data_IF_786232999625
#
_entry.id   IF_786232999625
#
_cell.length_a   1.000
_cell.length_b   1.000
_cell.length_c   1.000
_cell.angle_alpha   90.00
_cell.angle_beta   90.00
_cell.angle_gamma   90.00
#
_symmetry.space_group_name_H-M   'P 1'
#
loop_
_entity.id
_entity.type
_entity.pdbx_description
1 polymer ?
#
# COMPACT_ATOMS: atom_id res chain seq x y z
N UNK A 1 -10.70 30.36 8.19
CA UNK A 1 -11.16 29.49 7.50
C UNK A 1 -11.43 28.37 7.86
N UNK A 2 -12.82 28.03 8.87
CA UNK A 2 -13.23 26.73 8.97
C UNK A 2 -12.68 25.59 8.24
N UNK A 3 -12.12 24.50 8.95
CA UNK A 3 -11.34 23.30 7.88
C UNK A 3 -12.55 22.34 7.39
N UNK A 4 -13.16 22.60 5.99
CA UNK A 4 -14.32 21.71 6.04
C UNK A 4 -14.24 20.15 6.34
N UNK A 5 -15.45 20.02 7.03
CA UNK A 5 -15.62 18.68 7.64
C UNK A 5 -14.80 17.56 6.76
N UNK A 6 -14.25 16.61 7.60
CA UNK A 6 -13.46 15.64 6.41
C UNK A 6 -14.64 14.54 5.60
N UNK A 7 -14.17 14.18 4.72
CA UNK A 7 -15.32 12.97 4.05
C UNK A 7 -14.46 11.60 4.51
N UNK A 8 -15.11 11.09 5.33
CA UNK A 8 -14.51 9.48 5.65
C UNK A 8 -14.37 8.54 4.64
N UNK A 9 -13.65 8.04 4.41
CA UNK A 9 -12.93 7.06 3.38
C UNK A 9 -12.82 5.51 3.66
N UNK A 10 -13.03 4.32 3.23
CA UNK A 10 -12.92 3.41 4.08
C UNK A 10 -12.09 2.52 2.87
N UNK A 11 -11.00 2.05 3.51
CA UNK A 11 -10.71 0.84 2.74
C UNK A 11 -10.62 -0.79 3.24
N UNK A 12 -11.25 -1.35 2.45
CA UNK A 12 -11.67 -2.58 2.76
C UNK A 12 -11.77 -3.76 1.60
N UNK A 13 -11.21 -4.70 2.25
CA UNK A 13 -10.18 -5.22 3.55
C UNK A 13 -9.24 -4.45 3.66
N UNK A 14 -8.71 -3.86 4.94
CA UNK A 14 -7.57 -2.85 4.88
C UNK A 14 -6.03 -3.77 4.94
N UNK A 15 -6.24 -5.30 4.59
CA UNK A 15 -5.17 -6.10 5.31
C UNK A 15 -4.06 -6.08 3.99
N UNK A 16 -4.28 -5.82 3.13
CA UNK A 16 -3.37 -5.88 1.78
C UNK A 16 -2.50 -5.27 1.34
N UNK A 17 -1.56 -5.43 0.81
CA UNK A 17 -0.78 -4.67 0.06
C UNK A 17 -1.02 -3.33 -0.52
N UNK A 18 -1.93 -3.38 -1.62
CA UNK A 18 -2.54 -2.37 -2.40
C UNK A 18 -3.68 -1.87 -0.85
N UNK A 19 -3.90 -2.41 0.33
CA UNK A 19 -5.06 -1.42 1.05
C UNK A 19 -3.73 -0.54 1.63
N UNK A 20 -2.39 -0.53 1.77
CA UNK A 20 -1.60 0.32 2.09
C UNK A 20 -0.91 1.11 1.83
N UNK A 21 -1.07 1.07 0.23
CA UNK A 21 -0.90 1.94 -0.85
C UNK A 21 -2.00 2.98 -0.37
N UNK A 22 -3.55 2.47 -0.70
CA UNK A 22 -4.39 3.10 -0.82
C UNK A 22 -4.71 4.28 0.28
N UNK A 23 -3.84 3.79 1.84
CA UNK A 23 -3.48 4.34 3.18
C UNK A 23 -3.05 5.72 2.84
N UNK A 24 -1.48 5.05 2.05
CA UNK A 24 -0.68 6.22 1.77
C UNK A 24 -0.38 7.20 0.81
N UNK A 25 -1.64 7.08 -0.26
CA UNK A 25 -2.05 7.52 -1.03
C UNK A 25 -3.13 8.56 -0.33
N UNK A 26 -3.83 8.12 0.54
CA UNK A 26 -4.88 9.38 0.95
C UNK A 26 -4.68 9.98 2.14
N UNK A 27 -3.66 9.79 3.11
CA UNK A 27 -3.41 10.39 4.65
C UNK A 27 -3.06 11.17 4.51
N UNK A 28 -3.05 12.54 3.61
CA UNK A 28 -2.34 13.40 3.87
C UNK A 28 -3.28 14.13 3.36
N UNK A 29 -4.37 13.64 2.52
CA UNK A 29 -5.04 14.57 1.70
C UNK A 29 -6.06 15.26 2.67
N UNK A 30 -6.00 16.73 2.97
CA UNK A 30 -6.67 17.06 3.57
C UNK A 30 -8.16 17.58 3.79
N UNK A 31 -8.66 16.95 2.65
CA UNK A 31 -10.57 16.55 2.68
C UNK A 31 -10.89 15.29 3.09
N UNK A 32 -9.84 14.45 3.17
CA UNK A 32 -10.14 12.55 3.75
C UNK A 32 -9.61 12.48 5.09
N UNK A 33 -10.54 11.70 5.74
CA UNK A 33 -10.25 11.24 6.64
C UNK A 33 -10.07 9.06 6.59
N UNK A 34 -9.21 8.61 6.92
CA UNK A 34 -9.05 7.07 6.15
C UNK A 34 -9.13 6.56 7.36
N UNK A 35 -10.62 5.86 6.88
CA UNK A 35 -10.15 4.17 7.21
C UNK A 35 -10.06 3.09 7.10
N UNK A 36 -9.56 1.89 7.68
CA UNK A 36 -9.50 0.58 7.43
C UNK A 36 -10.31 -0.19 8.04
N UNK A 37 -11.30 -1.40 7.49
CA UNK A 37 -11.40 -2.29 8.28
C UNK A 37 -11.71 -3.99 7.32
N UNK A 38 -11.20 -5.26 8.28
CA UNK A 38 -11.01 -6.11 7.57
C UNK A 38 -11.91 -7.04 8.61
N UNK A 39 -11.93 -8.70 8.07
CA UNK A 39 -12.95 -9.28 8.74
C UNK A 39 -11.89 -10.26 9.39
N UNK A 40 -10.82 -9.94 9.75
CA UNK A 40 -9.88 -10.80 10.65
C UNK A 40 -8.51 -9.81 11.03
N UNK A 41 -8.33 -9.71 12.32
CA UNK A 41 -7.02 -9.21 12.60
C UNK A 41 -5.54 -9.55 11.61
N UNK A 42 -4.83 -8.45 11.35
CA UNK A 42 -3.74 -7.81 10.63
C UNK A 42 -3.03 -6.62 11.15
N UNK A 43 -2.22 -6.55 9.88
CA UNK A 43 -1.17 -5.68 10.11
C UNK A 43 -1.92 -3.95 9.82
N UNK A 44 -3.22 -4.04 9.47
CA UNK A 44 -3.91 -2.51 9.31
C UNK A 44 -4.21 -2.18 10.29
N UNK A 45 -4.43 -3.07 11.66
CA UNK A 45 -4.40 -2.39 13.17
C UNK A 45 -3.05 -1.49 13.80
N UNK A 46 -1.88 -1.41 13.02
CA UNK A 46 -0.66 -0.86 13.11
C UNK A 46 -0.51 0.63 12.22
N UNK A 47 -1.44 -0.01 11.07
CA UNK A 47 -1.09 1.52 10.00
C UNK A 47 -2.26 2.39 10.01
N UNK A 48 -3.43 2.17 10.45
CA UNK A 48 -4.70 2.73 10.04
C UNK A 48 -5.00 3.83 11.67
N UNK A 49 -4.99 4.92 11.57
CA UNK A 49 -5.36 5.62 12.74
C UNK A 49 -7.01 5.12 13.13
N UNK A 50 -7.59 4.41 12.33
CA UNK A 50 -8.94 4.21 12.80
C UNK A 50 -9.47 2.61 11.96
N UNK A 51 -9.55 1.53 12.62
CA UNK A 51 -9.75 0.23 12.07
C UNK A 51 -10.81 -0.70 13.23
N UNK A 52 -11.01 -1.44 12.04
CA UNK A 52 -11.94 -2.13 12.50
C UNK A 52 -11.87 -3.97 11.84
N UNK A 53 -11.25 -4.88 13.05
CA UNK A 53 -10.40 -6.56 12.06
C UNK A 53 -12.02 -7.01 12.42
N UNK A 54 -12.66 -7.02 13.28
CA UNK A 54 -14.00 -8.14 13.46
C UNK A 54 -15.31 -8.02 12.50
N UNK A 55 -15.10 -7.37 11.48
CA UNK A 55 -16.58 -7.70 10.55
C UNK A 55 -16.76 -8.88 9.99
N UNK A 56 -17.70 -8.79 9.61
CA UNK A 56 -18.56 -10.29 8.70
C UNK A 56 -17.42 -10.73 7.42
N UNK A 57 -17.48 -11.79 7.00
CA UNK A 57 -16.58 -12.17 5.27
C UNK A 57 -17.98 -11.60 4.63
N UNK A 58 -17.58 -11.26 3.41
CA UNK A 58 -18.48 -10.76 2.43
C UNK A 58 -19.76 -11.91 1.66
N UNK A 59 -18.90 -12.98 2.19
CA UNK A 59 -20.12 -14.28 1.89
C UNK A 59 -20.62 -15.38 3.30
N UNK A 60 -20.51 -14.09 4.18
CA UNK A 60 -21.44 -14.49 5.60
C UNK A 60 -22.76 -13.99 5.82
N UNK A 61 -23.56 -14.51 6.00
CA UNK A 61 -25.11 -14.21 6.48
C UNK A 61 -25.33 -12.81 7.41
N UNK A 62 -25.55 -12.07 7.08
CA UNK A 62 -26.04 -11.15 8.09
C UNK A 62 -24.53 -9.94 7.57
N UNK A 63 -23.47 -9.83 6.43
CA UNK A 63 -22.59 -8.83 6.12
C UNK A 63 -23.14 -7.48 6.04
N UNK A 64 -24.44 -7.72 4.87
CA UNK A 64 -24.49 -6.09 5.15
C UNK A 64 -25.29 -5.36 5.49
N UNK A 65 -26.32 -5.82 6.44
CA UNK A 65 -26.38 -5.12 7.84
C UNK A 65 -26.00 -4.82 9.15
N UNK A 66 -24.50 -5.59 9.30
CA UNK A 66 -23.52 -5.19 9.99
C UNK A 66 -22.75 -4.09 9.55
N UNK A 67 -22.14 -4.13 7.79
CA UNK A 67 -21.37 -3.59 7.01
C UNK A 67 -21.99 -2.24 7.03
N UNK A 68 -23.75 -1.78 6.74
CA UNK A 68 -24.18 -0.73 6.81
C UNK A 68 -24.31 -0.34 7.90
N UNK A 69 -24.65 -0.95 9.09
CA UNK A 69 -24.61 -0.48 10.78
C UNK A 69 -23.53 0.28 10.55
N UNK A 70 -21.73 -0.23 10.60
CA UNK A 70 -20.58 0.35 10.48
C UNK A 70 -20.00 1.42 10.01
N UNK A 71 -20.59 1.42 8.44
CA UNK A 71 -20.68 2.58 7.54
C UNK A 71 -22.05 3.67 7.86
N UNK A 72 -22.80 3.84 8.89
CA UNK A 72 -23.56 4.88 9.30
C UNK A 72 -22.64 5.36 10.34
N UNK A 73 -22.43 4.43 11.34
CA UNK A 73 -22.30 4.77 12.97
C UNK A 73 -20.66 5.56 12.67
N UNK A 74 -19.85 5.57 11.94
CA UNK A 74 -18.96 6.07 11.27
C UNK A 74 -18.52 6.97 10.38
N UNK A 75 -20.12 7.77 10.16
CA UNK A 75 -20.02 8.34 8.40
C UNK A 75 -19.24 8.24 7.35
N UNK A 76 -18.92 6.97 6.94
CA UNK A 76 -17.96 6.81 6.25
C UNK A 76 -18.87 6.78 4.42
N UNK A 77 -18.70 7.81 3.93
CA UNK A 77 -18.97 8.37 2.38
C UNK A 77 -18.88 7.40 1.37
N UNK A 78 -17.17 6.87 1.22
CA UNK A 78 -16.59 6.42 0.40
C UNK A 78 -16.01 4.99 0.58
N UNK A 79 -16.22 3.87 -0.14
CA UNK A 79 -15.48 2.73 0.04
C UNK A 79 -14.28 2.31 -1.02
N UNK A 80 -13.43 2.33 -0.94
CA UNK A 80 -12.42 1.37 -1.70
C UNK A 80 -12.05 -0.26 -1.23
N UNK A 81 -12.57 -0.87 -2.59
CA UNK A 81 -12.03 -2.39 -2.48
C UNK A 81 -10.94 -2.67 -2.97
N UNK A 82 -10.22 -3.82 -2.01
CA UNK A 82 -8.90 -4.05 -2.33
C UNK A 82 -8.64 -5.25 -2.78
N UNK A 83 -9.69 -5.52 -3.16
CA UNK A 83 -9.98 -7.54 -3.63
C UNK A 83 -11.12 -7.43 -4.43
N UNK A 84 -10.16 -8.42 -5.88
CA UNK A 84 -11.57 -8.41 -7.16
C UNK A 84 -13.09 -8.85 -6.58
N UNK A 85 -12.98 -10.02 -5.83
CA UNK A 85 -14.21 -10.69 -5.22
C UNK A 85 -15.06 -9.17 -4.44
N UNK A 86 -14.38 -8.53 -3.62
CA UNK A 86 -15.10 -7.75 -2.70
C UNK A 86 -15.44 -6.64 -3.92
N UNK A 87 -14.85 -5.99 -5.02
CA UNK A 87 -14.92 -5.04 -5.94
C UNK A 87 -16.07 -5.80 -6.33
N UNK A 88 -16.24 -6.65 -6.45
CA UNK A 88 -17.95 -7.27 -7.55
C UNK A 88 -18.77 -7.56 -6.37
N UNK A 89 -18.68 -8.18 -5.30
CA UNK A 89 -19.70 -8.06 -4.31
C UNK A 89 -20.12 -6.72 -4.05
N UNK A 90 -19.43 -5.99 -3.92
CA UNK A 90 -19.77 -4.60 -3.24
C UNK A 90 -20.87 -3.97 -4.56
N UNK A 91 -20.13 -4.06 -5.66
CA UNK A 91 -20.61 -3.25 -7.15
C UNK A 91 -22.71 -3.52 -6.93
N UNK A 92 -21.91 -5.46 -6.56
CA UNK A 92 -23.88 -6.01 -7.23
C UNK A 92 -24.82 -5.79 -5.62
N UNK A 93 -24.27 -5.34 -4.03
CA UNK A 93 -24.62 -4.57 -3.38
C UNK A 93 -25.21 -3.33 -4.04
N UNK A 94 -25.30 -2.24 -5.02
CA UNK A 94 -25.10 -0.86 -5.54
C UNK A 94 -26.19 -0.43 -4.24
N UNK A 95 -27.36 0.46 -4.42
CA UNK A 95 -27.71 1.09 -3.77
C UNK A 95 -28.03 0.56 -2.11
N UNK A 96 -28.50 -0.65 -1.86
CA UNK A 96 -28.09 -1.57 -0.88
C UNK A 96 -26.88 -1.17 0.40
N UNK A 97 -25.98 -0.58 -0.21
CA UNK A 97 -24.89 -0.13 0.12
C UNK A 97 -25.25 1.32 0.74
N UNK A 98 -24.61 1.87 2.06
CA UNK A 98 -24.76 3.16 2.66
C UNK A 98 -24.14 3.73 2.65
N UNK A 99 -22.75 3.55 1.67
CA UNK A 99 -21.44 4.45 1.39
C UNK A 99 -21.15 4.35 -0.20
N UNK A 100 -20.71 5.29 -0.78
CA UNK A 100 -20.34 4.91 -2.54
C UNK A 100 -19.37 4.17 -2.53
N UNK A 101 -19.37 3.10 -3.48
CA UNK A 101 -18.48 2.47 -3.98
C UNK A 101 -17.65 3.28 -4.98
N UNK A 102 -16.07 3.73 -4.27
CA UNK A 102 -15.57 4.13 -5.57
C UNK A 102 -14.60 2.74 -6.15
N UNK A 103 -14.84 3.11 -7.40
CA UNK A 103 -15.02 1.86 -8.60
C UNK A 103 -15.72 1.71 -9.94
N UNK A 104 -15.51 0.88 -10.58
CA UNK A 104 -16.00 0.64 -11.59
C UNK A 104 -16.98 -0.19 -11.34
N UNK A 105 -18.50 -0.29 -12.13
CA UNK A 105 -19.76 -0.79 -12.21
C UNK A 105 -19.40 -2.85 -11.71
N UNK A 106 -20.49 -3.20 -11.76
CA UNK A 106 -20.96 -4.91 -12.02
C UNK A 106 -20.17 -5.13 -13.02
N UNK A 107 -20.55 -4.99 -14.49
CA UNK A 107 -20.25 -5.73 -15.65
C UNK A 107 -18.35 -5.56 -15.76
N UNK A 108 -18.00 -4.68 -15.34
CA UNK A 108 -16.96 -4.61 -15.14
C UNK A 108 -16.00 -5.33 -14.10
N UNK A 109 -16.06 -5.05 -13.06
CA UNK A 109 -15.85 -5.80 -12.05
C UNK A 109 -16.01 -7.39 -12.15
N UNK A 110 -16.99 -7.84 -12.87
CA UNK A 110 -17.22 -9.50 -13.14
C UNK A 110 -16.36 -10.02 -14.64
N UNK A 111 -16.13 -9.45 -14.84
CA UNK A 111 -15.31 -9.56 -16.46
C UNK A 111 -13.72 -9.22 -16.23
N UNK A 112 -13.49 -8.31 -15.24
CA UNK A 112 -12.04 -8.13 -14.52
C UNK A 112 -11.89 -9.87 -13.68
N UNK A 113 -12.87 -9.87 -12.42
CA UNK A 113 -12.85 -10.95 -12.03
C UNK A 113 -12.68 -12.48 -12.63
N UNK A 114 -13.04 -12.51 -13.66
CA UNK A 114 -13.06 -13.86 -14.36
C UNK A 114 -12.63 -13.47 -15.89
N UNK A 115 -11.07 -15.15 -15.42
CA UNK A 115 -9.88 -14.42 -16.98
C UNK A 115 -10.83 -15.15 -18.26
N UNK A 116 -11.37 -16.36 -17.79
CA UNK A 116 -12.50 -17.07 -18.45
C UNK A 116 -13.11 -15.92 -19.87
N UNK A 117 -13.89 -15.18 -19.16
CA UNK A 117 -14.94 -14.24 -19.87
C UNK A 117 -14.51 -13.01 -20.12
N UNK A 118 -13.33 -12.85 -19.44
CA UNK A 118 -12.67 -11.49 -19.84
C UNK A 118 -11.50 -11.47 -21.40
N UNK A 119 -11.18 -13.27 -21.59
CA UNK A 119 -10.84 -13.66 -23.14
C UNK A 119 -11.70 -13.73 -24.07
N UNK A 120 -12.91 -14.23 -23.22
CA UNK A 120 -14.09 -14.78 -24.35
C UNK A 120 -14.56 -13.34 -25.01
N UNK A 121 -14.84 -12.33 -23.85
CA UNK A 121 -15.22 -10.58 -24.64
C UNK A 121 -13.94 -10.06 -25.39
N UNK A 122 -12.67 -10.41 -25.11
CA UNK A 122 -11.54 -10.16 -26.19
C UNK A 122 -10.94 -11.30 -27.26
N UNK A 123 -12.20 -11.98 -27.85
CA UNK A 123 -11.52 -13.19 -28.12
C UNK A 123 -10.80 -12.90 -29.73
N UNK A 124 -11.76 -11.66 -30.05
CA UNK A 124 -11.40 -11.13 -31.15
C UNK A 124 -10.05 -9.84 -31.67
N UNK A 125 -9.93 -9.35 -30.81
CA UNK A 125 -8.39 -8.52 -30.58
C UNK A 125 -7.06 -9.86 -30.78
N UNK A 126 -6.31 -8.98 -31.68
CA UNK A 126 -5.13 -9.90 -31.76
C UNK A 126 -4.16 -9.32 -30.23
N UNK A 127 -4.28 -8.91 -28.99
CA UNK A 127 -3.80 -9.04 -27.77
C UNK A 127 -4.31 -9.92 -26.94
N UNK A 128 -5.82 -10.96 -27.27
CA UNK A 128 -6.55 -11.30 -26.66
C UNK A 128 -5.12 -13.16 -26.76
N UNK A 129 -4.72 -13.60 -25.67
CA UNK A 129 -3.79 -15.05 -25.75
C UNK A 129 -4.49 -15.62 -26.37
N UNK A 130 -4.09 -16.94 -27.21
CA UNK A 130 -4.80 -18.08 -27.86
C UNK A 130 -5.28 -18.73 -26.63
N UNK A 131 -6.76 -19.18 -26.21
CA UNK A 131 -6.95 -20.17 -25.70
C UNK A 131 -7.86 -21.20 -26.15
N UNK A 132 -7.32 -22.73 -25.46
CA UNK A 132 -8.12 -23.96 -25.69
C UNK A 132 -8.77 -24.15 -25.13
N UNK A 133 -9.72 -24.75 -25.41
CA UNK A 133 -11.23 -25.50 -24.92
C UNK A 133 -10.78 -26.45 -23.76
N UNK A 134 -10.18 -27.56 -24.58
CA UNK A 134 -9.91 -28.71 -23.88
C UNK A 134 -8.09 -28.96 -24.37
N UNK A 135 -7.66 -30.25 -22.85
CA UNK A 135 -6.31 -30.60 -23.08
C UNK A 135 -5.92 -30.84 -24.74
N UNK A 136 -7.16 -31.65 -25.48
CA UNK A 136 -6.93 -31.95 -26.91
C UNK A 136 -6.82 -31.44 -27.87
N UNK A 137 -7.29 -30.27 -27.41
CA UNK A 137 -7.12 -28.73 -28.69
C UNK A 137 -5.67 -28.18 -28.63
N UNK A 138 -4.87 -28.84 -28.04
CA UNK A 138 -3.25 -27.72 -28.05
C UNK A 138 -2.44 -28.70 -28.58
N UNK A 139 -2.09 -27.81 -29.98
CA UNK A 139 -1.19 -28.00 -31.05
C UNK A 139 0.47 -27.68 -30.92
N UNK A 140 0.29 -26.81 -29.73
CA UNK A 140 1.63 -25.93 -30.00
C UNK A 140 2.27 -25.84 -28.09
N UNK A 141 3.38 -25.98 -27.54
CA UNK A 141 3.64 -26.46 -26.76
C UNK A 141 5.00 -25.30 -26.19
N UNK A 142 5.12 -25.04 -25.24
CA UNK A 142 4.58 -25.20 -24.09
C UNK A 142 3.24 -24.24 -24.09
N UNK A 143 2.05 -24.93 -22.85
CA UNK A 143 0.88 -23.87 -22.61
C UNK A 143 1.15 -23.49 -21.52
N UNK A 144 0.11 -22.89 -20.39
CA UNK A 144 -0.09 -21.87 -19.44
C UNK A 144 -1.66 -22.39 -18.65
N UNK A 145 -2.00 -23.14 -17.76
CA UNK A 145 -3.28 -23.35 -17.49
C UNK A 145 -3.16 -22.19 -16.33
N UNK A 146 -3.97 -22.07 -15.59
CA UNK A 146 -4.78 -21.18 -14.73
C UNK A 146 -6.29 -21.06 -14.44
N UNK A 147 -6.74 -21.15 -12.97
CA UNK A 147 -8.29 -20.70 -12.42
C UNK A 147 -8.32 -19.82 -13.47
N UNK A 148 -9.55 -20.04 -13.46
CA UNK A 148 -10.49 -18.46 -14.13
C UNK A 148 -10.62 -17.38 -13.26
N UNK A 149 -10.71 -18.01 -12.10
CA UNK A 149 -11.04 -16.92 -10.58
C UNK A 149 -9.69 -17.52 -9.98
N UNK A 150 -8.71 -16.34 -9.84
CA UNK A 150 -7.85 -16.58 -8.35
C UNK A 150 -6.85 -15.18 -8.67
N UNK A 151 -6.09 -15.20 -7.94
CA UNK A 151 -5.36 -13.96 -7.37
C UNK A 151 -3.90 -14.78 -7.00
N UNK A 152 -2.60 -13.92 -6.94
CA UNK A 152 -1.29 -13.94 -6.79
C UNK A 152 -0.45 -15.11 -7.32
N UNK A 153 -1.23 -15.31 -8.52
CA UNK A 153 -0.47 -16.51 -9.46
C UNK A 153 -0.97 -18.12 -8.18
N UNK A 154 -1.74 -18.23 -7.78
CA UNK A 154 -2.33 -19.08 -7.39
C UNK A 154 -2.86 -20.07 -7.50
N UNK A 155 -2.32 -21.55 -8.06
CA UNK A 155 -2.74 -22.78 -9.12
C UNK A 155 -2.19 -22.06 -10.50
N UNK A 156 -1.39 -21.37 -10.93
CA UNK A 156 -0.86 -21.14 -11.99
C UNK A 156 0.07 -21.96 -12.53
N UNK A 157 0.23 -22.67 -13.33
CA UNK A 157 1.43 -23.74 -13.84
C UNK A 157 1.51 -23.55 -15.74
N UNK A 158 3.06 -23.85 -15.94
CA UNK A 158 3.16 -24.17 -17.22
C UNK A 158 3.16 -25.99 -17.01
N UNK A 159 2.79 -26.24 -18.51
CA UNK A 159 2.90 -27.53 -19.08
C UNK A 159 3.54 -27.46 -20.15
N UNK A 160 4.39 -28.59 -19.98
CA UNK A 160 5.38 -28.77 -21.37
C UNK A 160 5.33 -29.71 -22.26
N UNK A 161 4.30 -30.73 -21.98
CA UNK A 161 3.77 -31.80 -22.58
C UNK A 161 2.36 -32.36 -21.92
N UNK A 162 1.64 -33.32 -22.86
CA UNK A 162 0.10 -33.45 -22.79
C UNK A 162 -0.36 -34.42 -21.08
N UNK A 163 1.17 -34.68 -20.66
CA UNK A 163 0.61 -35.53 -19.19
C UNK A 163 0.84 -34.82 -18.26
N UNK A 164 1.84 -33.62 -17.89
CA UNK A 164 2.02 -32.79 -17.54
C UNK A 164 0.43 -32.02 -17.26
N UNK A 165 0.16 -31.45 -18.62
CA UNK A 165 -1.33 -30.84 -19.08
C UNK A 165 -2.54 -31.60 -18.46
N UNK A 166 -2.94 -32.96 -17.94
CA UNK A 166 -4.08 -33.53 -18.11
C UNK A 166 -3.68 -33.79 -16.63
N UNK A 167 -2.88 -33.93 -15.62
CA UNK A 167 -2.95 -33.69 -14.35
C UNK A 167 -3.37 -32.86 -13.91
N UNK A 168 -2.78 -31.41 -14.49
CA UNK A 168 -2.99 -29.96 -13.95
C UNK A 168 -4.46 -29.39 -13.92
N UNK A 169 -4.69 -29.92 -15.03
CA UNK A 169 -6.42 -29.80 -15.68
C UNK A 169 -7.56 -30.54 -14.71
N UNK A 170 -6.88 -31.69 -14.03
CA UNK A 170 -7.81 -32.45 -13.11
C UNK A 170 -7.69 -31.70 -11.94
N UNK A 171 -7.10 -31.12 -11.50
CA UNK A 171 -6.18 -30.34 -10.35
C UNK A 171 -6.79 -28.66 -10.41
N UNK A 172 -7.27 -28.31 -11.51
CA UNK A 172 -7.16 -26.91 -11.60
C UNK A 172 -9.06 -26.53 -11.53
N UNK A 173 -9.63 -26.58 -10.60
CA UNK A 173 -10.90 -25.54 -10.64
C UNK A 173 -11.25 -24.85 -11.61
N UNK A 174 -11.90 -24.40 -12.16
CA UNK A 174 -12.16 -23.95 -13.45
C UNK A 174 -11.18 -23.52 -14.33
N UNK A 175 -10.65 -24.45 -15.09
CA UNK A 175 -9.17 -24.02 -16.07
C UNK A 175 -9.22 -23.06 -16.90
N UNK A 176 -8.87 -22.43 -17.28
CA UNK A 176 -8.30 -21.34 -18.46
C UNK A 176 -6.92 -22.13 -18.88
N UNK A 177 -6.89 -22.69 -20.37
CA UNK A 177 -5.81 -22.60 -21.10
C UNK A 177 -5.71 -22.02 -22.06
N UNK A 178 -4.49 -21.57 -22.04
CA UNK A 178 -3.84 -20.40 -23.00
C UNK A 178 -2.56 -20.74 -23.82
N UNK A 179 -1.90 -20.17 -24.76
CA UNK A 179 -0.58 -20.20 -24.73
C UNK A 179 0.34 -19.63 -23.83
N UNK A 180 1.83 -19.61 -23.84
CA UNK A 180 2.77 -19.66 -23.23
C UNK A 180 3.54 -18.60 -23.47
N UNK A 181 3.21 -17.16 -22.77
CA UNK A 181 3.79 -16.46 -22.98
C UNK A 181 5.62 -15.71 -22.14
N UNK A 182 6.46 -16.50 -23.29
CA UNK A 182 8.00 -16.14 -22.62
C UNK A 182 8.44 -14.65 -22.04
N UNK A 183 7.98 -13.66 -22.88
CA UNK A 183 8.63 -12.83 -22.29
C UNK A 183 8.55 -11.67 -21.64
N UNK A 184 8.55 -10.81 -21.55
CA UNK A 184 8.59 -9.64 -20.33
C UNK A 184 7.12 -9.45 -19.88
N UNK A 185 6.96 -9.45 -18.57
CA UNK A 185 5.50 -9.17 -17.96
C UNK A 185 5.67 -7.40 -17.58
N UNK A 186 4.38 -6.65 -17.59
CA UNK A 186 4.36 -5.35 -17.14
C UNK A 186 3.00 -5.37 -16.76
N UNK A 187 3.02 -4.59 -15.89
CA UNK A 187 1.31 -3.97 -15.51
C UNK A 187 0.90 -2.51 -15.79
N UNK A 188 -0.06 -2.00 -16.44
CA UNK A 188 -0.38 -1.37 -17.22
C UNK A 188 -1.32 -0.50 -15.86
N UNK A 189 -1.09 0.38 -14.90
CA UNK A 189 -1.93 1.58 -14.45
C UNK A 189 -2.78 2.70 -15.02
N UNK A 190 -4.30 2.18 -14.96
CA UNK A 190 -4.75 3.40 -15.55
C UNK A 190 -6.09 3.87 -14.83
N UNK A 191 -6.24 5.36 -15.55
CA UNK A 191 -7.51 6.22 -14.80
C UNK A 191 -8.56 6.56 -16.06
N UNK A 192 -9.92 6.11 -15.80
CA UNK A 192 -10.99 6.65 -16.59
C UNK A 192 -11.96 7.43 -15.56
N UNK A 193 -12.36 8.99 -16.02
CA UNK A 193 -13.20 9.88 -15.34
C UNK A 193 -14.74 9.01 -15.43
N UNK A 194 -15.40 9.70 -14.89
CA UNK A 194 -16.86 10.02 -15.09
C UNK A 194 -17.67 9.84 -16.16
N UNK A 195 -17.17 10.60 -16.79
CA UNK A 195 -17.06 10.64 -18.39
C UNK A 195 -17.03 9.66 -19.39
N UNK A 196 -16.39 8.71 -19.17
CA UNK A 196 -16.39 7.24 -19.55
C UNK A 196 -14.57 7.54 -20.52
N UNK A 197 -14.02 8.82 -20.24
CA UNK A 197 -12.71 9.46 -20.31
C UNK A 197 -11.63 8.13 -19.97
N UNK A 198 -10.63 7.58 -21.00
CA UNK A 198 -9.14 6.95 -20.61
C UNK A 198 -8.36 8.89 -20.33
N UNK A 199 -8.02 8.80 -19.18
CA UNK A 199 -7.27 9.97 -18.60
C UNK A 199 -5.93 9.67 -18.66
N UNK A 200 -5.42 8.31 -18.06
CA UNK A 200 -4.17 7.64 -17.87
C UNK A 200 -3.65 6.24 -18.06
N UNK A 201 -2.69 6.38 -19.07
CA UNK A 201 -2.26 4.81 -19.28
C UNK A 201 -0.46 4.61 -18.76
N UNK A 202 -0.49 3.92 -17.71
CA UNK A 202 1.35 3.98 -17.25
C UNK A 202 1.68 2.64 -17.39
N UNK A 203 2.57 2.54 -18.43
CA UNK A 203 2.85 0.86 -17.96
C UNK A 203 4.04 0.98 -16.95
N UNK A 204 4.55 -0.46 -16.80
CA UNK A 204 5.77 -0.35 -15.45
C UNK A 204 5.71 -1.88 -15.47
N UNK A 205 7.07 -1.96 -15.59
CA UNK A 205 8.02 -3.37 -15.44
C UNK A 205 7.47 -4.05 -13.68
N UNK A 206 8.13 -5.60 -14.36
CA UNK A 206 7.78 -5.75 -13.21
C UNK A 206 9.06 -6.85 -13.04
N UNK A 207 10.27 -6.17 -12.98
CA UNK A 207 11.54 -6.74 -13.09
C UNK A 207 11.64 -7.96 -12.27
N UNK A 208 11.48 -7.80 -10.76
CA UNK A 208 11.15 -9.40 -10.10
C UNK A 208 10.28 -9.11 -9.21
N UNK A 209 9.88 -9.91 -9.47
CA UNK A 209 8.18 -10.93 -8.53
C UNK A 209 8.46 -11.81 -7.51
N UNK A 210 8.11 -11.27 -6.55
CA UNK A 210 7.90 -12.62 -5.26
C UNK A 210 6.18 -11.97 -4.74
N UNK A 211 5.63 -13.51 -4.41
CA UNK A 211 4.62 -13.51 -3.57
C UNK A 211 3.59 -12.99 -4.56
N UNK A 212 3.23 -12.87 -5.74
CA UNK A 212 2.47 -11.74 -6.66
C UNK A 212 2.75 -10.71 -6.84
N UNK A 213 3.50 -9.84 -6.19
CA UNK A 213 3.82 -8.28 -6.16
C UNK A 213 5.03 -8.41 -7.06
N UNK A 214 5.01 -6.99 -7.69
CA UNK A 214 6.23 -6.74 -8.09
C UNK A 214 7.72 -6.09 -6.92
N UNK A 215 8.50 -6.25 -6.47
CA UNK A 215 9.25 -6.30 -5.87
C UNK A 215 10.73 -5.26 -6.40
N UNK A 216 10.64 -5.29 -7.98
CA UNK A 216 11.34 -4.14 -8.64
C UNK A 216 10.58 -4.01 -9.67
N UNK A 217 10.14 -2.77 -10.16
CA UNK A 217 9.38 -2.24 -10.89
C UNK A 217 10.21 -0.62 -11.60
N UNK A 218 9.43 -0.15 -12.28
CA UNK A 218 10.17 1.01 -13.20
C UNK A 218 9.13 1.46 -14.05
N UNK A 219 8.54 2.73 -14.00
CA UNK A 219 7.60 2.89 -15.11
C UNK A 219 8.22 2.96 -16.24
N UNK A 220 8.02 2.30 -17.79
CA UNK A 220 8.32 2.42 -18.81
C UNK A 220 7.52 3.38 -19.71
N UNK A 221 8.13 3.83 -20.95
CA UNK A 221 7.12 4.59 -21.80
C UNK A 221 6.11 3.55 -22.32
N UNK A 222 5.24 4.22 -22.72
CA UNK A 222 3.81 3.94 -23.24
C UNK A 222 4.06 3.54 -25.04
N UNK A 223 4.15 2.66 -25.14
CA UNK A 223 3.32 1.87 -26.79
C UNK A 223 2.82 1.97 -27.44
N UNK A 224 2.34 1.90 -28.64
CA UNK A 224 1.57 2.35 -29.40
C UNK A 224 0.66 0.72 -29.15
N UNK A 225 0.97 -0.19 -28.73
CA UNK A 225 0.08 -1.81 -28.87
C UNK A 225 -0.38 -1.71 -27.22
N UNK A 226 0.35 -0.89 -26.53
CA UNK A 226 -0.14 -1.09 -25.10
C UNK A 226 -1.49 0.28 -24.74
N UNK A 227 -1.09 1.19 -25.70
CA UNK A 227 -2.29 2.19 -25.60
C UNK A 227 -3.57 1.43 -26.08
N UNK A 228 -3.45 0.91 -27.64
CA UNK A 228 -4.69 0.53 -28.18
C UNK A 228 -5.33 -0.74 -27.44
N UNK A 229 -4.58 -1.46 -27.12
CA UNK A 229 -4.95 -2.42 -25.53
C UNK A 229 -5.88 -1.34 -24.38
N UNK A 230 -5.55 -0.70 -24.23
CA UNK A 230 -5.99 0.27 -22.80
C UNK A 230 -7.09 1.01 -23.34
N UNK A 231 -7.33 1.11 -24.95
CA UNK A 231 -8.48 2.05 -25.03
C UNK A 231 -9.51 0.95 -25.70
N UNK A 232 -9.27 -0.30 -26.04
CA UNK A 232 -10.17 -1.00 -26.60
C UNK A 232 -10.45 -1.67 -25.24
N UNK A 233 -10.18 -2.17 -24.14
CA UNK A 233 -10.58 -2.33 -22.77
C UNK A 233 -11.49 -1.11 -21.89
N UNK A 234 -11.02 -0.03 -22.21
CA UNK A 234 -11.99 1.10 -22.05
C UNK A 234 -13.20 1.48 -22.19
N UNK A 235 -13.13 0.74 -23.23
CA UNK A 235 -14.08 1.02 -24.19
C UNK A 235 -15.58 -0.27 -24.16
N UNK A 236 -14.83 -1.14 -23.84
CA UNK A 236 -15.46 -2.58 -23.77
C UNK A 236 -15.96 -2.77 -22.16
N UNK A 237 -15.31 -2.74 -21.11
CA UNK A 237 -15.58 -3.00 -19.47
C UNK A 237 -16.05 -1.66 -19.48
N UNK A 238 -15.67 -0.12 -19.87
CA UNK A 238 -16.45 0.63 -19.28
C UNK A 238 -15.56 1.19 -17.87
N UNK A 239 -14.73 0.75 -17.40
CA UNK A 239 -14.11 1.30 -15.93
C UNK A 239 -14.39 2.76 -15.78
N UNK A 240 -14.48 2.58 -14.37
CA UNK A 240 -14.21 4.54 -13.69
C UNK A 240 -13.74 4.22 -12.52
N UNK A 241 -12.79 5.31 -12.12
CA UNK A 241 -11.59 5.59 -11.44
C UNK A 241 -10.39 5.04 -11.69
N UNK A 242 -9.73 4.24 -11.22
CA UNK A 242 -8.27 3.83 -10.93
C UNK A 242 -8.76 2.17 -11.48
N UNK A 243 -8.06 1.35 -12.55
CA UNK A 243 -7.97 0.18 -12.98
C UNK A 243 -6.69 -0.38 -13.27
N UNK A 244 -6.09 -1.14 -13.99
CA UNK A 244 -5.14 -1.66 -14.22
C UNK A 244 -4.92 -2.97 -15.27
N UNK A 245 -4.34 -3.63 -15.61
CA UNK A 245 -3.98 -4.67 -16.55
C UNK A 245 -3.02 -5.11 -16.64
N UNK A 246 -2.75 -6.43 -16.89
CA UNK A 246 -1.29 -6.82 -17.22
C UNK A 246 -0.98 -7.65 -17.93
N UNK A 247 -0.10 -7.27 -18.95
CA UNK A 247 0.12 -8.09 -20.53
C UNK A 247 2.03 -8.51 -19.96
N UNK A 248 2.15 -9.85 -21.09
CA UNK A 248 3.06 -10.00 -20.94
C UNK A 248 3.42 -10.76 -22.79
N UNK A 249 5.07 -10.03 -22.65
CA UNK A 249 5.15 -10.82 -24.46
C UNK A 249 5.27 -11.88 -24.93
N UNK A 250 4.08 -12.58 -26.01
CA UNK A 250 4.69 -13.72 -26.32
C UNK A 250 5.88 -13.71 -27.39
N UNK A 251 5.94 -15.12 -27.98
CA UNK A 251 7.30 -15.25 -28.52
C UNK A 251 7.57 -14.44 -29.96
N UNK A 252 6.88 -13.65 -30.73
CA UNK A 252 7.17 -12.33 -31.29
C UNK A 252 7.47 -11.50 -30.72
N UNK A 253 7.74 -11.25 -29.17
CA UNK A 253 7.92 -9.89 -28.65
C UNK A 253 6.14 -9.03 -28.52
N UNK A 254 5.33 -9.43 -28.49
CA UNK A 254 4.14 -8.51 -29.18
C UNK A 254 3.37 -8.85 -27.68
N UNK A 255 2.90 -7.86 -27.06
CA UNK A 255 1.97 -7.61 -25.04
C UNK A 255 0.63 -8.70 -25.63
N UNK A 256 0.71 -9.66 -24.70
CA UNK A 256 -1.10 -9.93 -24.49
C UNK A 256 -1.20 -10.14 -23.45
N UNK A 257 -2.62 -9.92 -23.48
CA UNK A 257 -3.39 -9.70 -21.75
C UNK A 257 -3.57 -11.04 -21.37
N UNK A 258 -3.14 -10.32 -19.50
CA UNK A 258 -3.03 -11.44 -18.81
C UNK A 258 -4.09 -11.62 -18.25
N UNK A 259 -4.86 -10.13 -17.53
CA UNK A 259 -5.76 -10.12 -16.61
C UNK A 259 -5.62 -8.86 -16.35
N UNK A 260 -7.31 -8.50 -16.06
CA UNK A 260 -7.69 -7.16 -15.91
C UNK A 260 -8.23 -6.84 -14.30
N UNK A 261 -8.31 -5.76 -13.80
CA UNK A 261 -8.72 -5.51 -12.50
C UNK A 261 -8.97 -3.89 -12.31
N UNK A 262 -10.05 -3.78 -11.58
CA UNK A 262 -10.27 -2.49 -11.43
C UNK A 262 -10.89 -2.19 -9.76
N UNK A 263 -9.41 -2.65 -9.14
CA UNK A 263 -9.29 -2.42 -8.16
C UNK A 263 -7.66 -1.87 -7.95
N UNK A 264 -7.33 -1.50 -7.20
CA UNK A 264 -5.50 -0.26 -6.50
C UNK A 264 -4.37 -1.91 -6.98
N UNK A 265 -3.76 -1.47 -7.48
CA UNK A 265 -2.63 -2.21 -7.47
C UNK A 265 -1.81 -1.62 -6.66
N UNK A 266 -1.00 -2.38 -5.34
CA UNK A 266 0.02 -1.99 -4.55
C UNK A 266 1.39 -1.26 -5.10
N UNK A 267 1.28 -1.91 -6.34
CA UNK A 267 2.81 -1.18 -7.14
C UNK A 267 2.00 0.32 -7.67
N UNK A 268 1.02 0.73 -7.86
CA UNK A 268 0.33 1.88 -8.83
C UNK A 268 1.30 2.46 -7.84
N UNK A 269 1.79 2.90 -6.45
CA UNK A 269 2.79 3.77 -5.89
C UNK A 269 3.70 4.10 -6.97
N UNK A 270 4.30 3.93 -7.47
CA UNK A 270 5.23 4.22 -8.54
C UNK A 270 5.05 5.67 -9.61
N UNK A 271 3.60 5.32 -9.98
CA UNK A 271 2.95 6.43 -10.77
C UNK A 271 2.88 7.74 -9.14
N UNK A 272 2.31 7.48 -8.67
CA UNK A 272 1.83 8.29 -7.35
C UNK A 272 3.16 9.29 -6.76
N UNK A 273 4.50 8.40 -6.94
CA UNK A 273 5.79 9.37 -7.01
C UNK A 273 6.70 10.16 -7.75
N UNK A 274 5.39 9.75 -9.42
CA UNK A 274 5.59 10.48 -10.16
C UNK A 274 4.94 11.95 -10.38
N UNK A 275 3.49 12.09 -9.50
CA UNK A 275 2.61 12.88 -8.93
C UNK A 275 1.58 12.81 -9.61
N UNK A 276 1.06 11.40 -9.92
CA UNK A 276 -0.24 10.51 -10.46
C UNK A 276 -0.51 10.16 -8.87
N UNK A 277 -1.19 10.34 -8.20
CA UNK A 277 -2.06 9.61 -6.98
C UNK A 277 -3.47 9.04 -7.87
N UNK A 278 -3.40 8.04 -7.83
CA UNK A 278 -4.71 7.34 -8.73
C UNK A 278 -6.06 7.41 -7.94
N UNK A 279 -5.27 6.45 -6.88
CA UNK A 279 -6.68 6.66 -5.73
C UNK A 279 -7.21 7.73 -5.04
N UNK A 280 -6.22 8.77 -5.00
CA UNK A 280 -7.07 10.23 -4.77
C UNK A 280 -7.77 10.89 -5.88
N UNK A 281 -7.79 10.61 -6.92
CA UNK A 281 -8.54 11.21 -8.01
C UNK A 281 -9.35 10.31 -8.64
N UNK A 282 -9.55 8.87 -8.00
CA UNK A 282 -10.67 8.68 -7.81
C UNK A 282 -11.70 8.92 -6.89
N UNK A 283 -10.80 9.06 -5.77
CA UNK A 283 -12.06 9.60 -4.23
C UNK A 283 -12.35 10.89 -5.32
N UNK A 284 -12.36 11.71 -5.93
CA UNK A 284 -12.13 12.94 -6.18
C UNK A 284 -13.24 12.73 -7.59
N UNK A 285 -12.98 11.81 -8.22
CA UNK A 285 -13.83 11.77 -9.48
C UNK A 285 -15.43 11.04 -8.89
N UNK A 286 -15.17 9.80 -7.89
CA UNK A 286 -16.49 9.89 -7.33
C UNK A 286 -17.21 10.64 -6.57
N UNK A 287 -16.68 11.62 -5.90
CA UNK A 287 -17.53 12.72 -5.12
C UNK A 287 -17.45 14.15 -6.64
N UNK A 288 -17.47 13.47 -7.95
CA UNK A 288 -18.16 13.95 -9.14
C UNK A 288 -17.59 14.88 -9.86
N UNK A 289 -16.25 15.34 -9.15
CA UNK A 289 -15.21 16.39 -9.39
C UNK A 289 -14.44 16.06 -10.57
N UNK A 290 -14.33 17.01 -11.66
CA UNK A 290 -13.32 16.66 -12.79
C UNK A 290 -12.46 16.56 -12.51
N UNK A 291 -11.05 15.74 -13.10
CA UNK A 291 -9.97 15.26 -12.44
C UNK A 291 -8.52 15.63 -13.72
N UNK A 292 -7.69 16.28 -13.34
CA UNK A 292 -6.68 15.96 -14.92
C UNK A 292 -5.16 15.64 -13.93
N UNK A 293 -4.68 14.86 -15.06
CA UNK A 293 -3.89 14.03 -14.69
C UNK A 293 -2.20 15.08 -14.76
N UNK A 294 -1.44 15.16 -13.62
CA UNK A 294 -0.33 15.72 -13.37
C UNK A 294 0.91 14.78 -13.33
N UNK A 295 2.11 15.01 -14.35
CA UNK A 295 3.08 13.87 -14.26
C UNK A 295 4.53 14.21 -14.22
N UNK A 296 5.41 14.02 -13.66
CA UNK A 296 6.35 14.53 -13.26
C UNK A 296 7.18 13.94 -14.33
N UNK A 297 8.20 14.02 -15.26
CA UNK A 297 8.82 13.69 -16.12
C UNK A 297 10.70 13.43 -15.60
N UNK A 298 10.67 12.05 -15.04
CA UNK A 298 11.75 11.32 -14.68
C UNK A 298 11.78 10.25 -14.63
N UNK A 299 12.77 9.61 -15.08
CA UNK A 299 12.70 7.56 -14.53
C UNK A 299 12.91 7.43 -13.31
N UNK A 300 11.74 6.72 -12.58
CA UNK A 300 11.92 6.04 -11.34
C UNK A 300 11.49 4.78 -11.42
N UNK A 301 12.62 3.91 -10.52
CA UNK A 301 12.30 2.82 -10.30
C UNK A 301 12.02 2.03 -8.59
N UNK A 302 11.48 1.59 -8.38
CA UNK A 302 11.09 1.59 -7.21
C UNK A 302 11.29 0.08 -6.59
N UNK A 303 11.74 -0.24 -5.56
CA UNK A 303 12.51 -1.51 -4.78
C UNK A 303 12.05 -1.77 -3.45
N UNK A 304 11.44 -2.40 -3.23
CA UNK A 304 10.58 -2.94 -1.85
C UNK A 304 11.37 -4.12 -1.05
N UNK A 305 10.96 -4.38 -0.16
CA UNK A 305 11.39 -4.58 1.01
C UNK A 305 10.23 -5.14 2.24
N UNK A 306 10.19 -6.19 2.70
CA UNK A 306 9.19 -6.66 4.12
C UNK A 306 9.48 -6.05 4.76
N UNK A 307 9.06 -5.08 5.64
CA UNK A 307 8.87 -4.36 6.75
C UNK A 307 7.75 -5.14 8.06
N UNK A 308 8.50 -4.52 9.17
CA UNK A 308 7.98 -5.09 10.61
C UNK A 308 7.73 -3.58 11.45
N UNK A 309 6.48 -3.79 12.18
CA UNK A 309 5.95 -2.92 13.15
C UNK A 309 5.55 -3.44 14.46
N UNK A 310 5.72 -2.63 15.44
CA UNK A 310 6.15 -3.72 16.53
C UNK A 310 5.10 -2.53 17.65
N UNK A 311 4.43 -3.39 18.51
CA UNK A 311 3.35 -2.97 19.69
C UNK A 311 4.20 -3.53 20.70
N UNK A 312 4.57 -2.17 21.51
CA UNK A 312 5.37 -2.19 22.97
C UNK A 312 4.18 -1.62 24.14
N UNK A 313 4.10 -3.06 24.71
CA UNK A 313 2.92 -2.49 26.20
C UNK A 313 3.65 -1.41 27.06
N UNK A 314 4.36 -0.05 26.88
CA UNK A 314 5.08 0.57 27.25
C UNK A 314 4.44 1.62 27.03
N UNK A 315 4.22 2.42 28.68
CA UNK A 315 3.56 4.11 28.60
C UNK A 315 4.62 5.18 29.39
N UNK A 316 4.81 6.08 28.90
CA UNK A 316 5.70 7.09 29.21
C UNK A 316 5.20 8.49 28.79
N UNK A 317 5.46 9.25 29.53
CA UNK A 317 5.46 10.75 29.46
C UNK A 317 6.37 11.47 29.29
N UNK A 318 7.62 11.12 29.76
CA UNK A 318 8.85 12.03 29.41
C UNK A 318 9.44 11.00 28.37
N UNK A 319 10.54 11.80 27.75
CA UNK A 319 11.60 10.88 27.02
C UNK A 319 13.11 11.88 27.13
N UNK A 320 13.70 11.03 27.93
CA UNK A 320 14.86 11.56 27.79
C UNK A 320 16.24 11.16 26.86
N UNK A 321 16.60 11.52 26.29
CA UNK A 321 17.23 12.07 24.83
C UNK A 321 18.65 11.96 25.22
N UNK A 322 19.72 11.29 24.72
CA UNK A 322 21.19 11.71 24.90
C UNK A 322 21.16 12.78 23.35
N UNK A 323 22.36 13.51 23.17
CA UNK A 323 22.91 14.48 21.85
C UNK A 323 23.81 14.17 20.89
N UNK A 324 25.15 13.56 22.20
CA UNK A 324 26.27 13.14 21.26
C UNK A 324 26.47 11.56 20.32
N UNK A 325 26.76 11.28 19.35
CA UNK A 325 26.46 9.78 19.10
C UNK A 325 25.06 9.17 18.84
N UNK A 326 23.38 9.90 19.24
CA UNK A 326 22.52 9.88 19.66
C UNK A 326 21.43 10.40 18.71
N UNK A 327 21.61 11.88 18.68
CA UNK A 327 20.42 12.87 18.25
C UNK A 327 21.43 13.55 16.76
N UNK A 328 22.77 13.42 17.06
CA UNK A 328 23.63 13.44 15.73
C UNK A 328 24.80 12.07 15.71
N UNK A 329 24.49 11.80 14.82
CA UNK A 329 25.44 10.72 14.47
C UNK A 329 26.59 10.89 12.91
N UNK A 330 27.57 10.94 13.45
CA UNK A 330 28.78 11.06 12.42
C UNK A 330 28.73 12.79 11.57
N UNK A 331 28.08 13.22 12.68
CA UNK A 331 28.21 14.76 11.61
C UNK A 331 26.94 15.12 11.52
N UNK A 332 26.00 14.25 11.03
CA UNK A 332 24.38 14.16 11.02
C UNK A 332 23.42 13.98 12.09
N UNK A 333 22.08 14.89 11.48
CA UNK A 333 20.95 14.82 12.53
C UNK A 333 20.59 13.49 11.94
N UNK A 334 20.25 12.80 13.20
CA UNK A 334 19.14 11.06 12.76
C UNK A 334 17.38 11.73 12.46
N UNK A 335 17.38 11.68 11.44
CA UNK A 335 16.11 11.69 11.09
C UNK A 335 15.19 10.87 11.55
N UNK A 336 15.42 9.72 11.64
CA UNK A 336 14.86 8.52 12.62
C UNK A 336 14.12 8.86 14.15
N UNK A 337 15.33 9.38 14.54
CA UNK A 337 15.21 9.45 15.85
C UNK A 337 14.63 11.20 16.30
N UNK A 338 14.42 11.69 15.49
CA UNK A 338 13.51 13.62 15.12
C UNK A 338 12.20 13.04 14.63
N UNK A 339 12.19 12.43 13.77
CA UNK A 339 10.53 11.66 13.26
C UNK A 339 9.73 11.54 15.05
N UNK A 340 10.32 10.23 15.52
CA UNK A 340 10.13 9.97 16.66
C UNK A 340 9.96 11.16 17.76
N UNK A 341 10.84 11.59 17.88
CA UNK A 341 10.97 13.29 18.89
C UNK A 341 9.42 13.92 18.62
N UNK A 342 9.72 14.54 16.90
CA UNK A 342 8.23 15.48 16.65
C UNK A 342 7.10 14.42 17.10
N UNK A 343 6.71 13.03 17.01
CA UNK A 343 5.92 12.27 16.90
C UNK A 343 5.24 12.67 18.77
N UNK A 344 6.28 12.36 19.32
CA UNK A 344 5.97 12.53 20.79
C UNK A 344 5.45 13.88 21.26
N UNK A 345 6.17 15.34 20.16
CA UNK A 345 6.11 16.18 20.83
C UNK A 345 4.33 16.37 20.51
N UNK A 346 4.44 15.96 19.21
CA UNK A 346 2.53 15.97 18.58
C UNK A 346 1.74 15.22 19.75
N UNK A 347 2.12 14.43 20.14
CA UNK A 347 1.18 13.78 21.17
C UNK A 347 1.64 13.73 22.95
N UNK A 348 1.66 15.17 23.01
CA UNK A 348 1.96 16.01 24.09
C UNK A 348 3.25 15.59 25.19
N UNK A 349 4.17 14.38 24.48
CA UNK A 349 5.32 14.07 25.73
C UNK A 349 6.48 15.17 25.80
N UNK A 350 6.89 14.90 27.42
CA UNK A 350 7.85 16.10 27.39
C UNK A 350 9.41 15.51 27.04
N UNK A 351 10.36 16.42 26.11
CA UNK A 351 11.31 16.16 25.87
C UNK A 351 12.15 16.77 26.10
N UNK A 352 13.58 15.89 26.81
CA UNK A 352 14.42 16.41 27.54
C UNK A 352 16.08 15.79 26.92
N UNK A 353 17.05 16.85 26.88
CA UNK A 353 18.09 16.18 25.90
C UNK A 353 19.10 16.46 27.72
N UNK A 354 19.92 15.21 27.43
CA UNK A 354 20.98 15.19 28.82
C UNK A 354 22.21 14.86 27.89
N UNK A 355 23.24 15.75 27.86
CA UNK A 355 24.31 15.57 26.82
C UNK A 355 25.96 15.70 27.80
N UNK A 356 27.01 14.82 27.75
CA UNK A 356 27.59 15.50 27.96
C UNK A 356 28.90 16.54 26.77
N UNK A 357 28.25 16.96 25.87
CA UNK A 357 28.84 17.59 24.68
C UNK A 357 30.24 18.39 25.45
N UNK A 358 31.49 18.19 24.47
CA UNK A 358 32.56 19.14 24.84
C UNK A 358 32.00 20.45 23.80
N UNK A 359 32.16 21.66 24.82
CA UNK A 359 32.15 22.71 24.60
C UNK A 359 30.60 23.12 24.62
N UNK A 360 30.21 24.24 23.60
CA UNK A 360 28.94 25.13 23.83
C UNK A 360 27.85 24.00 22.94
N UNK A 361 26.46 23.22 23.82
CA UNK A 361 25.97 22.21 23.05
C UNK A 361 24.84 23.22 22.02
N UNK A 362 24.85 24.19 22.84
CA UNK A 362 23.19 24.54 22.22
C UNK A 362 24.06 25.75 20.90
N UNK A 363 25.33 26.19 20.94
CA UNK A 363 25.72 26.35 19.53
C UNK A 363 26.21 25.40 18.95
N UNK A 364 26.34 24.27 18.65
CA UNK A 364 26.46 22.90 18.15
C UNK A 364 24.90 22.33 17.31
N UNK A 365 23.74 22.45 18.61
CA UNK A 365 22.81 22.23 17.82
C UNK A 365 22.01 23.21 16.98
N UNK A 366 22.70 24.62 17.15
CA UNK A 366 21.88 25.40 15.83
C UNK A 366 22.12 25.55 14.92
N UNK A 367 23.97 24.34 14.91
CA UNK A 367 24.71 24.35 13.70
C UNK A 367 24.19 23.52 12.54
N UNK A 368 23.44 22.31 13.70
CA UNK A 368 22.98 21.41 12.70
C UNK A 368 21.55 21.42 13.09
N UNK A 369 20.40 22.69 12.85
CA UNK A 369 19.16 23.09 13.24
C UNK A 369 18.37 22.45 13.87
N UNK A 370 18.61 21.93 15.04
CA UNK A 370 18.32 21.58 16.16
C UNK A 370 17.78 22.27 16.70
N UNK A 371 16.79 23.02 16.65
CA UNK A 371 16.25 23.93 17.65
C UNK A 371 16.15 23.51 19.32
N UNK A 372 16.80 24.13 19.74
CA UNK A 372 16.65 23.71 21.62
C UNK A 372 15.17 23.36 22.35
N UNK A 373 14.49 25.02 21.26
CA UNK A 373 13.07 25.23 21.76
C UNK A 373 11.82 23.51 21.17
N UNK A 374 12.82 22.77 20.46
CA UNK A 374 11.78 20.99 20.43
C UNK A 374 11.65 20.65 21.95
N UNK A 375 13.16 20.58 22.74
CA UNK A 375 12.84 19.97 23.98
C UNK A 375 11.98 21.32 24.82
N UNK A 376 11.38 20.49 26.17
CA UNK A 376 11.38 20.98 27.23
C UNK A 376 12.28 21.46 27.94
N UNK A 377 13.65 20.68 28.20
CA UNK A 377 14.65 21.06 28.87
C UNK A 377 15.73 20.97 28.17
N UNK A 378 16.84 21.31 28.15
CA UNK A 378 18.44 20.79 27.87
C UNK A 378 19.37 20.61 28.85
N UNK A 379 20.01 19.48 29.30
CA UNK A 379 20.78 19.16 30.02
C UNK A 379 22.11 19.40 30.10
N UNK A 380 22.89 20.10 29.90
CA UNK A 380 23.99 20.30 29.46
C UNK A 380 25.43 19.28 30.51
N UNK A 381 25.86 18.59 30.58
CA UNK A 381 26.44 17.66 31.93
C UNK A 381 27.66 17.70 31.74
N UNK A 382 28.31 18.10 33.03
CA UNK A 382 29.73 17.81 32.98
C UNK A 382 30.45 16.04 32.67
N UNK A 383 31.73 16.07 32.96
CA UNK A 383 32.53 15.07 32.54
C UNK A 383 32.09 13.95 33.55
N UNK A 384 31.84 14.65 34.66
CA UNK A 384 31.65 13.62 36.08
C UNK A 384 30.42 13.23 36.36
N UNK A 385 29.20 13.58 35.46
CA UNK A 385 27.99 13.78 35.62
C UNK A 385 27.55 12.45 35.33
N UNK A 386 26.43 11.67 36.17
CA UNK A 386 25.63 10.43 36.10
C UNK A 386 24.80 11.09 35.33
N UNK A 387 24.25 10.43 34.02
CA UNK A 387 22.65 10.62 33.98
C UNK A 387 21.89 10.06 34.41
N UNK A 388 21.78 9.07 35.02
CA UNK A 388 20.63 8.56 36.17
C UNK A 388 20.57 9.43 37.21
N UNK A 389 20.84 10.28 37.45
CA UNK A 389 21.06 11.42 39.06
C UNK A 389 19.46 12.33 38.60
N UNK A 390 20.10 12.82 36.81
CA UNK A 390 18.81 13.34 36.15
C UNK A 390 17.63 12.98 35.71
N UNK A 391 17.50 12.17 35.86
CA UNK A 391 16.58 10.77 35.08
C UNK A 391 15.60 11.04 36.63
N UNK A 392 14.56 12.29 37.04
CA UNK A 392 13.81 12.53 37.47
C UNK A 392 12.56 11.90 37.65
N UNK A 393 11.70 11.63 36.18
CA UNK A 393 10.65 11.42 35.75
C UNK A 393 10.52 9.85 35.59
N UNK A 394 9.12 8.79 36.76
CA UNK A 394 8.91 7.24 36.76
C UNK A 394 8.41 6.82 35.37
N UNK A 395 7.52 8.10 34.77
CA UNK A 395 6.91 6.89 33.67
C UNK A 395 7.87 7.88 32.46
N UNK A 396 9.07 7.57 32.31
CA UNK A 396 9.78 8.11 31.39
C UNK A 396 10.56 6.58 30.79
N UNK A 397 11.27 7.54 29.57
CA UNK A 397 12.28 6.28 28.75
C UNK A 397 13.79 7.31 28.44
N UNK A 398 14.53 6.68 28.47
CA UNK A 398 16.11 7.00 27.80
C UNK A 398 16.43 6.58 26.68
N UNK A 399 16.76 6.94 25.76
CA UNK A 399 17.08 6.92 23.96
C UNK A 399 18.69 7.40 24.24
N UNK A 400 19.76 6.55 24.20
CA UNK A 400 21.17 7.08 24.46
C UNK A 400 21.94 5.33 23.70
N UNK A 401 23.04 5.71 22.76
CA UNK A 401 23.82 5.11 22.45
C UNK A 401 24.40 4.14 23.30
N UNK A 402 24.72 5.09 24.31
CA UNK A 402 25.92 4.11 25.20
C UNK A 402 25.51 3.30 25.64
N UNK A 403 25.71 2.21 26.19
CA UNK A 403 25.13 1.24 26.72
C UNK A 403 25.12 1.09 28.47
N UNK A 404 26.73 1.74 28.67
CA UNK A 404 26.72 1.71 30.05
C UNK A 404 25.73 2.63 31.00
N UNK A 405 25.79 4.02 29.91
CA UNK A 405 24.42 4.98 30.68
C UNK A 405 23.57 4.28 30.81
N UNK A 406 22.70 3.54 29.66
CA UNK A 406 21.05 2.63 29.34
C UNK A 406 20.81 1.52 31.14
N UNK A 407 22.71 0.56 30.66
CA UNK A 407 22.44 -0.07 32.43
C UNK A 407 22.30 0.73 33.29
N UNK A 408 23.13 2.25 33.68
CA UNK A 408 23.32 2.41 34.73
C UNK A 408 21.36 3.43 34.60
N UNK A 409 21.05 3.85 34.04
CA UNK A 409 19.65 4.54 34.19
C UNK A 409 18.50 3.14 34.75
N UNK A 410 18.91 1.98 33.73
CA UNK A 410 18.08 1.03 34.02
C UNK A 410 17.83 0.03 35.67
N UNK A 411 19.46 0.24 35.93
CA UNK A 411 19.54 0.11 37.07
C UNK A 411 18.86 0.42 38.41
N UNK A 412 18.59 2.12 38.16
CA UNK A 412 18.88 2.64 39.33
C UNK A 412 17.33 3.77 39.49
N UNK A 413 16.70 3.69 38.07
CA UNK A 413 15.75 4.46 37.74
C UNK A 413 14.32 3.63 37.52
N UNK A 414 15.04 1.86 36.81
CA UNK A 414 13.92 1.29 36.96
C UNK A 414 13.07 2.02 35.80
N UNK A 415 13.62 2.97 34.57
CA UNK A 415 13.14 2.91 33.37
C UNK A 415 13.26 2.24 32.26
N UNK A 416 12.21 2.21 31.35
CA UNK A 416 12.86 1.08 29.82
C UNK A 416 14.08 1.89 29.32
N UNK A 417 14.98 1.78 28.78
CA UNK A 417 16.27 2.14 28.22
C UNK A 417 16.12 1.63 26.45
N UNK A 418 16.39 2.07 25.56
CA UNK A 418 16.57 2.30 24.19
C UNK A 418 18.12 2.40 23.61
N UNK A 419 18.05 1.41 22.74
CA UNK A 419 19.51 1.88 21.62
C UNK A 419 18.89 3.32 20.28
N UNK A 420 19.65 3.51 19.72
CA UNK A 420 19.23 4.43 18.63
C UNK A 420 18.69 3.27 17.74
N UNK A 421 18.94 2.08 17.32
CA UNK A 421 18.00 0.96 16.73
C UNK A 421 17.24 0.62 16.42
N UNK A 422 16.58 0.75 17.97
CA UNK A 422 15.55 0.32 18.21
C UNK A 422 14.01 1.33 18.54
N UNK A 423 14.67 2.52 18.07
CA UNK A 423 13.57 3.52 17.73
C UNK A 423 12.58 3.22 16.49
N UNK A 424 12.96 2.95 15.61
CA UNK A 424 11.66 2.25 15.04
C UNK A 424 10.79 1.64 15.82
N UNK A 425 10.72 0.67 16.89
CA UNK A 425 9.94 -0.10 17.16
C UNK A 425 8.70 1.08 18.42
N UNK A 426 9.49 2.53 18.31
CA UNK A 426 8.72 3.46 19.46
C UNK A 426 7.85 4.39 18.51
N UNK A 427 7.74 3.81 17.04
CA UNK A 427 6.93 4.80 16.21
C UNK A 427 5.65 4.49 16.13
#
# INVERSE_FOLDING_TARGET
MTIPEKINVLIFPGEAENAFELFQALRYAPRFSVWGASSRPGYGNVLFPRYRDDLPGIHEAGFLPVFNRFLEENNIALIFPTHDDVALHLAELGDALKAQLVGSGVECARLCRAKRELYAAFAHEAFCPKTYGKPEDVGDWPVFIKPSQGQGGVGSARADDPETLQRLWRQTSDPVLCEYLPGEEYTVDCFSDRHGNLRFVGPRSRDVVRIGIAFVSRAVPVDMATQRMAEALNARLKPRGLWFFQTKKGVNGEPKLMEASCRAAGTMSVYRQLGINLPLLAAYDALDMDVRILKNDFQLTMRRRLHSSYIMDIRFDTVYVDYDDTLIVEGKVNALLMQFLYECRNRGKRLVVLSRHPGDLLANMRQYRVFPELFDEVIHLSRTDNKADFVKDRNAILIDNLFAEREEVLARNGIPVFDVDAVEGLL
#
